data_IF_240617913994
#
_entry.id   IF_240617913994
#
_cell.length_a   1.000
_cell.length_b   1.000
_cell.length_c   1.000
_cell.angle_alpha   90.00
_cell.angle_beta   90.00
_cell.angle_gamma   90.00
#
_symmetry.space_group_name_H-M   'P 1'
#
loop_
_entity.id
_entity.type
_entity.pdbx_description
1 polymer ?
#
# COMPACT_ATOMS: atom_id res chain seq x y z
N UNK A 1 9.49 -18.19 9.54
CA UNK A 1 9.08 -19.24 8.51
C UNK A 1 8.14 -17.90 7.42
N UNK A 2 8.78 -18.65 6.57
CA UNK A 2 8.43 -17.84 4.88
C UNK A 2 7.36 -18.40 4.68
N UNK A 3 6.04 -17.44 4.07
CA UNK A 3 4.71 -18.19 3.68
C UNK A 3 5.14 -16.96 1.90
N UNK A 4 4.98 -17.98 0.82
CA UNK A 4 5.13 -17.86 -0.49
C UNK A 4 3.35 -18.16 -1.02
N UNK A 5 3.19 -17.65 -1.66
CA UNK A 5 2.22 -17.49 -2.83
C UNK A 5 0.80 -18.26 -2.13
N UNK A 6 0.48 -16.67 -1.02
CA UNK A 6 -0.84 -16.35 -0.58
C UNK A 6 -1.61 -16.51 -1.68
N UNK A 7 -1.67 -15.76 -3.16
CA UNK A 7 -2.52 -15.21 -3.93
C UNK A 7 -2.17 -15.49 -5.49
N UNK A 8 -2.53 -15.42 -6.71
CA UNK A 8 -1.88 -15.96 -8.30
C UNK A 8 -1.04 -14.45 -8.30
N UNK A 9 -0.35 -15.19 -9.21
CA UNK A 9 0.32 -13.81 -10.03
C UNK A 9 -0.38 -12.99 -10.94
N UNK A 10 -1.47 -13.33 -11.57
CA UNK A 10 -2.59 -12.02 -12.29
C UNK A 10 -3.26 -11.14 -11.18
N UNK A 11 -3.36 -11.60 -9.95
CA UNK A 11 -3.88 -11.13 -8.97
C UNK A 11 -2.98 -9.66 -8.32
N UNK A 12 -1.30 -10.37 -8.31
CA UNK A 12 -0.50 -9.33 -7.79
C UNK A 12 -0.24 -8.59 -9.61
N UNK A 13 -0.70 -8.93 -10.35
CA UNK A 13 0.01 -8.25 -11.48
C UNK A 13 -0.79 -7.11 -11.11
N UNK A 14 -2.36 -7.45 -11.35
CA UNK A 14 -3.79 -6.27 -11.39
C UNK A 14 -3.50 -5.20 -9.90
N UNK A 15 -2.84 -6.08 -9.25
CA UNK A 15 -2.27 -4.34 -7.92
C UNK A 15 -1.35 -3.81 -8.20
N UNK A 16 -0.02 -4.34 -8.75
CA UNK A 16 0.98 -3.09 -9.75
C UNK A 16 0.40 -2.48 -10.28
N UNK A 17 -0.99 -2.64 -11.46
CA UNK A 17 -1.00 -2.18 -12.48
C UNK A 17 -1.93 -1.15 -11.94
N UNK A 18 -2.71 -1.35 -11.30
CA UNK A 18 -3.57 -0.32 -10.09
C UNK A 18 -2.39 1.10 -9.56
N UNK A 19 -1.54 -0.15 -8.95
CA UNK A 19 -0.43 1.52 -7.95
C UNK A 19 0.08 2.09 -9.13
N UNK A 20 0.56 1.63 -10.18
CA UNK A 20 1.35 2.45 -11.45
C UNK A 20 0.67 3.17 -11.95
N UNK A 21 -0.98 3.18 -12.11
CA UNK A 21 -1.58 3.79 -13.25
C UNK A 21 -2.34 5.32 -11.51
N UNK A 22 -2.15 4.96 -10.97
CA UNK A 22 -2.44 5.90 -9.23
C UNK A 22 -0.59 6.65 -8.85
N UNK A 23 -0.06 6.66 -9.66
CA UNK A 23 1.49 7.57 -9.14
C UNK A 23 1.47 8.25 -10.02
N UNK A 24 1.16 7.81 -11.58
CA UNK A 24 1.47 9.32 -12.62
C UNK A 24 -0.24 9.18 -13.59
N UNK A 25 -0.68 10.20 -13.55
CA UNK A 25 -1.06 11.45 -12.45
C UNK A 25 -0.70 10.78 -11.13
N UNK A 26 -0.21 11.32 -10.21
CA UNK A 26 -0.78 10.91 -8.78
C UNK A 26 -2.12 11.17 -7.88
N UNK A 27 -2.66 9.77 -7.89
CA UNK A 27 -4.88 9.77 -7.02
C UNK A 27 -4.34 9.69 -6.07
N UNK A 28 -4.82 10.85 -5.50
CA UNK A 28 -4.89 10.62 -4.08
C UNK A 28 -6.26 10.11 -3.44
N UNK A 29 -5.89 9.94 -1.92
CA UNK A 29 -5.25 11.03 -1.30
C UNK A 29 -3.73 10.05 -1.00
N UNK A 30 -3.12 10.93 -0.93
CA UNK A 30 -1.58 10.63 -1.13
C UNK A 30 -1.19 11.66 0.25
N UNK A 31 0.49 10.75 0.95
CA UNK A 31 1.38 11.23 1.78
C UNK A 31 2.21 11.03 1.07
N UNK A 32 3.18 12.71 1.05
CA UNK A 32 4.56 12.48 0.51
C UNK A 32 5.97 12.61 1.44
N UNK A 33 6.95 12.07 0.60
CA UNK A 33 7.96 11.86 1.54
C UNK A 33 8.61 13.46 2.27
N UNK A 34 7.71 14.37 1.35
CA UNK A 34 8.32 15.71 2.42
C UNK A 34 7.47 15.93 3.96
N UNK A 35 6.28 14.82 4.00
CA UNK A 35 5.35 14.88 5.08
C UNK A 35 5.69 14.17 5.94
N UNK A 36 6.21 12.83 5.86
CA UNK A 36 6.70 11.89 6.66
C UNK A 36 8.04 12.37 7.71
N UNK A 37 8.96 13.54 7.15
CA UNK A 37 9.83 13.95 8.11
C UNK A 37 10.68 13.08 8.70
N UNK A 38 10.80 11.48 7.72
CA UNK A 38 12.06 10.76 7.91
C UNK A 38 13.48 11.32 7.74
N UNK A 39 14.25 11.24 7.78
CA UNK A 39 16.24 11.46 7.81
C UNK A 39 16.22 11.08 6.35
N UNK A 40 16.89 12.33 5.35
CA UNK A 40 17.01 12.47 4.29
C UNK A 40 15.36 12.82 3.31
N UNK A 41 13.95 13.02 3.86
CA UNK A 41 13.08 13.28 3.30
C UNK A 41 13.20 15.19 2.69
N UNK A 42 12.63 15.22 1.55
CA UNK A 42 12.82 16.67 1.27
C UNK A 42 12.29 17.50 2.20
N UNK A 43 12.40 18.91 2.63
CA UNK A 43 12.43 19.86 3.67
C UNK A 43 11.13 20.27 3.69
N UNK A 44 10.36 20.29 2.05
CA UNK A 44 8.77 20.84 2.08
C UNK A 44 8.45 20.14 0.51
N UNK A 45 6.93 20.16 0.09
CA UNK A 45 6.83 20.01 -0.93
C UNK A 45 7.41 20.82 -2.04
N UNK A 46 7.78 22.06 -2.03
CA UNK A 46 8.19 22.83 -2.93
C UNK A 46 9.85 22.43 -3.48
N UNK A 47 10.32 21.84 -2.38
CA UNK A 47 11.61 21.33 -3.09
C UNK A 47 11.77 20.15 -3.73
N UNK A 48 12.53 19.51 -4.72
CA UNK A 48 13.28 18.42 -5.58
C UNK A 48 12.71 17.46 -4.76
N UNK A 49 11.80 16.28 -5.02
CA UNK A 49 11.35 15.30 -4.27
C UNK A 49 10.14 15.61 -3.74
N UNK A 50 9.87 16.89 -2.92
CA UNK A 50 8.94 16.72 -2.32
C UNK A 50 7.38 16.85 -2.26
N UNK A 51 7.16 16.31 -4.13
CA UNK A 51 6.35 16.00 -4.09
C UNK A 51 5.81 13.85 -4.67
N UNK A 52 6.89 13.60 -4.39
CA UNK A 52 7.54 12.21 -4.18
C UNK A 52 6.50 11.21 -3.50
N UNK A 53 5.62 10.46 -4.01
CA UNK A 53 4.53 9.50 -3.75
C UNK A 53 5.73 9.05 -2.07
N UNK A 54 4.87 8.92 -1.24
CA UNK A 54 5.09 7.87 -0.11
C UNK A 54 4.75 7.16 0.13
N UNK A 55 3.21 7.04 0.44
CA UNK A 55 2.07 6.38 0.57
C UNK A 55 1.04 7.07 0.25
N UNK A 56 0.21 5.57 -0.95
CA UNK A 56 -0.96 5.81 -1.55
C UNK A 56 -2.14 5.11 -0.52
N UNK A 57 -2.72 6.60 0.21
CA UNK A 57 -3.69 6.35 1.41
C UNK A 57 -5.00 5.37 1.02
N UNK A 58 -5.35 5.02 1.55
CA UNK A 58 -6.97 4.36 1.89
C UNK A 58 -6.54 2.88 0.25
N UNK A 59 -5.79 2.38 0.25
CA UNK A 59 -5.70 1.17 -0.28
C UNK A 59 -6.55 0.44 -0.25
N UNK A 60 -7.73 0.20 0.44
CA UNK A 60 -8.86 -0.67 0.25
C UNK A 60 -10.24 0.17 -0.58
N UNK A 61 -9.68 1.03 -0.54
CA UNK A 61 -11.06 1.93 -1.42
C UNK A 61 -10.40 2.28 -2.18
N UNK A 62 -9.04 2.11 -2.75
CA UNK A 62 -9.00 2.63 -4.32
C UNK A 62 -9.28 2.00 -5.02
N UNK A 63 -9.21 0.61 -5.28
CA UNK A 63 -10.19 -0.55 -6.38
C UNK A 63 -10.26 -1.63 -5.73
N UNK A 64 -11.45 -2.65 -6.78
CA UNK A 64 -11.57 -3.45 -6.06
C UNK A 64 -10.77 -4.92 -5.93
N UNK A 65 -9.54 -4.65 -6.66
CA UNK A 65 -8.90 -5.68 -6.23
C UNK A 65 -7.66 -6.02 -5.06
N UNK A 66 -7.95 -5.17 -4.18
CA UNK A 66 -7.07 -4.77 -2.70
C UNK A 66 -8.50 -5.14 -1.53
N UNK A 67 -9.69 -5.16 -2.21
CA UNK A 67 -10.96 -5.87 -1.12
C UNK A 67 -10.41 -7.74 -1.68
N UNK A 68 -10.56 -7.76 -3.24
CA UNK A 68 -10.10 -9.47 -3.69
C UNK A 68 -9.57 -9.72 -2.89
N UNK A 69 -8.23 -9.13 -2.90
CA UNK A 69 -6.82 -9.68 -2.08
C UNK A 69 -6.97 -9.79 -0.48
N UNK A 70 -7.41 -9.21 -0.11
CA UNK A 70 -7.72 -8.92 1.21
C UNK A 70 -8.73 -10.18 2.44
N UNK A 71 -9.94 -10.07 1.05
CA UNK A 71 -10.74 -11.17 1.59
C UNK A 71 -10.34 -12.76 0.89
N UNK A 72 -9.18 -12.76 0.27
CA UNK A 72 -8.92 -14.25 -0.34
C UNK A 72 -9.26 -15.28 0.76
N UNK A 73 -9.63 -16.04 0.70
CA UNK A 73 -9.64 -17.45 1.73
C UNK A 73 -8.30 -18.10 1.90
N UNK A 74 -7.18 -17.89 1.65
CA UNK A 74 -5.90 -17.97 1.68
C UNK A 74 -4.90 -17.19 2.89
N UNK A 75 -5.43 -16.24 2.17
CA UNK A 75 -5.12 -14.49 3.14
C UNK A 75 -5.27 -14.39 4.41
N UNK A 76 -7.00 -14.57 4.32
CA UNK A 76 -8.01 -14.95 5.36
C UNK A 76 -7.72 -16.15 6.72
N UNK A 77 -7.46 -16.90 6.16
CA UNK A 77 -7.28 -18.37 7.08
C UNK A 77 -5.75 -18.32 7.89
N UNK A 78 -4.54 -17.81 6.93
CA UNK A 78 -3.27 -16.86 7.38
C UNK A 78 -3.35 -16.22 8.40
N UNK A 79 -4.15 -15.04 8.44
CA UNK A 79 -4.49 -14.17 9.34
C UNK A 79 -5.15 -14.57 10.69
N UNK A 80 -6.18 -15.64 10.70
CA UNK A 80 -6.74 -15.73 11.57
C UNK A 80 -5.76 -17.03 12.25
N UNK A 81 -5.04 -18.04 11.89
CA UNK A 81 -3.80 -18.68 12.27
C UNK A 81 -2.87 -17.76 13.02
N UNK A 82 -2.32 -16.46 12.83
CA UNK A 82 -1.30 -15.87 13.59
C UNK A 82 -1.95 -14.89 14.43
N UNK A 83 -3.08 -14.40 14.67
CA UNK A 83 -3.85 -13.74 15.59
C UNK A 83 -4.21 -15.03 16.39
N UNK A 84 -5.06 -16.06 16.28
CA UNK A 84 -5.44 -17.19 16.52
C UNK A 84 -6.71 -16.91 17.17
N UNK A 85 -7.62 -16.47 16.19
CA UNK A 85 -8.97 -15.96 16.25
C UNK A 85 -10.09 -16.38 14.88
N UNK A 86 -11.41 -16.89 15.23
CA UNK A 86 -12.15 -17.60 14.27
C UNK A 86 -12.33 -15.81 13.43
N UNK A 87 -12.77 -14.55 14.03
CA UNK A 87 -13.05 -13.44 13.47
C UNK A 87 -12.13 -12.69 13.59
N UNK A 88 -12.35 -12.23 12.00
CA UNK A 88 -11.41 -10.92 12.16
C UNK A 88 -11.74 -9.88 11.29
N UNK A 89 -11.76 -8.55 11.33
CA UNK A 89 -11.85 -8.08 10.55
C UNK A 89 -10.70 -6.76 10.19
N UNK A 90 -11.14 -6.02 9.04
CA UNK A 90 -9.86 -5.26 8.55
C UNK A 90 -10.16 -4.32 8.48
N UNK A 91 -9.61 -3.26 9.70
CA UNK A 91 -9.60 -1.66 9.91
C UNK A 91 -8.98 -1.22 8.29
N UNK A 92 -9.70 -0.27 8.04
CA UNK A 92 -9.62 1.17 7.26
C UNK A 92 -8.83 1.74 7.35
N UNK A 93 -8.79 2.31 8.99
CA UNK A 93 -7.96 3.18 9.69
C UNK A 93 -6.37 3.49 8.67
N UNK A 94 -5.53 4.50 8.96
CA UNK A 94 -4.19 5.22 8.70
C UNK A 94 -2.91 4.33 8.01
N UNK A 95 -3.44 3.05 8.65
CA UNK A 95 -2.50 2.32 7.66
C UNK A 95 -2.60 0.95 6.99
N UNK A 96 -4.26 1.05 6.31
CA UNK A 96 -4.52 0.89 5.05
C UNK A 96 -4.08 1.60 3.72
N UNK A 97 -3.08 1.68 3.80
CA UNK A 97 -1.68 2.21 2.88
C UNK A 97 -1.34 1.19 1.67
N UNK A 98 -0.45 1.45 0.55
CA UNK A 98 0.23 1.17 -0.34
C UNK A 98 1.50 2.26 -0.20
N UNK A 99 2.76 1.21 0.51
CA UNK A 99 3.75 1.87 0.21
C UNK A 99 4.73 2.21 -1.04
N UNK A 100 5.48 3.48 -1.13
CA UNK A 100 6.04 3.41 -2.38
C UNK A 100 7.11 3.44 -2.03
N UNK A 101 8.41 2.76 -3.03
CA UNK A 101 9.96 3.29 -2.54
C UNK A 101 10.36 4.11 -4.06
N UNK A 102 10.14 5.19 -4.68
CA UNK A 102 10.71 5.85 -6.34
C UNK A 102 11.61 5.98 -5.59
N UNK A 103 12.62 6.38 -7.10
CA UNK A 103 14.26 6.60 -7.31
C UNK A 103 14.04 7.95 -6.59
N UNK A 104 15.74 8.13 -6.52
CA UNK A 104 15.79 9.25 -5.78
C UNK A 104 15.73 9.80 -4.94
N UNK A 105 14.65 10.02 -4.79
CA UNK A 105 13.75 10.63 -3.35
C UNK A 105 13.10 10.41 -2.29
N UNK A 106 12.98 8.66 -2.49
CA UNK A 106 12.15 8.08 -1.37
C UNK A 106 13.60 7.56 -0.24
N UNK A 107 13.11 7.81 0.51
CA UNK A 107 14.21 7.63 1.99
C UNK A 107 14.16 5.80 2.41
#
# INVERSE_FOLDING_TARGET
MKVSSLVSRELCKRMVDVVEASIEPALGPLEYEAEVHYPGAPSNRRCDGGNTPRRLLHAYARDDVFRDWACTPTVVKRVKQLIGVSDVLLTQNHHNCIMTKLPVFSS
#
